data_IF_217713252519
#
_entry.id   IF_217713252519
#
_cell.length_a   1.000
_cell.length_b   1.000
_cell.length_c   1.000
_cell.angle_alpha   90.00
_cell.angle_beta   90.00
_cell.angle_gamma   90.00
#
_symmetry.space_group_name_H-M   'P 1'
#
loop_
_entity.id
_entity.type
_entity.pdbx_description
1 polymer ?
#
# COMPACT_ATOMS: atom_id res chain seq x y z
N UNK A 1 5.20 14.62 -4.62
CA UNK A 1 5.30 13.49 -3.57
C UNK A 1 4.71 14.16 -2.29
N UNK A 2 3.27 13.34 -1.87
CA UNK A 2 2.31 13.50 -0.95
C UNK A 2 2.55 12.88 -0.09
N UNK A 3 2.11 13.01 1.61
CA UNK A 3 1.86 12.37 2.71
C UNK A 3 0.65 12.50 3.19
N UNK A 4 -0.56 11.23 3.42
CA UNK A 4 -1.90 11.56 3.94
C UNK A 4 -1.44 10.82 5.38
N UNK A 5 -1.72 11.44 6.24
CA UNK A 5 -1.85 10.66 7.62
C UNK A 5 -3.12 10.39 8.29
N UNK A 6 -3.66 9.08 8.56
CA UNK A 6 -4.41 8.43 9.41
C UNK A 6 -4.44 8.33 10.60
N UNK A 7 -5.09 8.69 11.57
CA UNK A 7 -5.03 8.44 13.37
C UNK A 7 -6.13 8.08 13.91
N UNK A 8 -6.65 6.58 13.92
CA UNK A 8 -7.58 5.91 15.13
C UNK A 8 -7.66 6.19 15.96
N UNK A 9 -9.08 6.57 16.28
CA UNK A 9 -9.24 6.53 18.02
C UNK A 9 -8.79 5.68 18.75
N UNK A 10 -8.67 5.69 19.97
CA UNK A 10 -7.54 4.93 21.10
C UNK A 10 -8.85 3.63 21.31
N UNK A 11 -10.12 4.35 21.55
CA UNK A 11 -11.37 3.43 22.39
C UNK A 11 -11.81 2.36 21.52
N UNK A 12 -12.15 2.32 20.41
CA UNK A 12 -12.84 1.07 19.65
C UNK A 12 -12.41 1.06 18.23
N UNK A 13 -13.25 0.17 17.46
CA UNK A 13 -12.45 -0.20 16.15
C UNK A 13 -11.31 -1.59 16.14
N UNK A 14 -11.31 -1.82 14.32
CA UNK A 14 -10.18 -3.23 14.67
C UNK A 14 -9.07 -2.66 14.67
N UNK A 15 -8.49 -1.47 15.22
CA UNK A 15 -6.93 -0.71 15.03
C UNK A 15 -6.85 0.34 15.85
N UNK A 16 -7.45 0.26 17.18
CA UNK A 16 -7.56 1.25 17.90
C UNK A 16 -6.51 1.57 18.55
N UNK A 17 -6.23 3.37 18.05
CA UNK A 17 -5.12 4.01 18.28
C UNK A 17 -4.26 3.87 17.14
N UNK A 18 -3.98 2.93 16.57
CA UNK A 18 -3.07 2.60 15.43
C UNK A 18 -2.93 3.94 14.29
N UNK A 19 -1.81 4.57 13.74
CA UNK A 19 -1.97 4.94 12.71
C UNK A 19 -1.08 4.68 11.55
N UNK A 20 -1.19 5.58 10.20
CA UNK A 20 -1.07 5.00 8.65
C UNK A 20 -0.50 6.09 7.90
N UNK A 21 0.58 6.55 7.71
CA UNK A 21 1.39 6.91 6.80
C UNK A 21 1.57 6.76 5.17
N UNK A 22 0.43 7.24 4.53
CA UNK A 22 0.06 7.16 2.74
C UNK A 22 0.66 7.84 2.32
N UNK A 23 2.33 7.29 1.63
CA UNK A 23 3.20 8.21 0.79
C UNK A 23 2.20 8.52 -0.74
N UNK A 24 1.93 9.13 -1.31
CA UNK A 24 1.42 9.17 -2.92
C UNK A 24 2.15 9.98 -3.85
N UNK A 25 2.56 9.59 -5.38
CA UNK A 25 2.49 10.56 -6.48
C UNK A 25 0.93 11.26 -6.54
N UNK A 26 1.28 11.87 -7.63
CA UNK A 26 -0.17 12.19 -8.67
C UNK A 26 -1.14 11.34 -8.77
N UNK A 27 -0.67 9.66 -8.93
CA UNK A 27 -1.06 9.35 -9.72
C UNK A 27 -1.72 7.79 -8.79
N UNK A 28 -0.61 7.09 -8.02
CA UNK A 28 -0.39 5.92 -7.20
C UNK A 28 -0.34 5.83 -5.82
N UNK A 29 0.17 5.46 -5.02
CA UNK A 29 0.50 5.09 -3.76
C UNK A 29 1.88 4.49 -3.95
N UNK A 30 2.88 5.04 -3.21
CA UNK A 30 4.03 4.31 -3.52
C UNK A 30 4.76 3.61 -2.08
N UNK A 31 3.82 4.47 -1.08
CA UNK A 31 4.84 4.14 0.46
C UNK A 31 3.08 3.71 1.30
N UNK A 32 3.68 2.73 2.71
CA UNK A 32 2.66 2.77 3.05
C UNK A 32 3.29 2.63 4.75
N UNK A 33 3.42 3.72 5.85
CA UNK A 33 4.21 2.82 6.60
C UNK A 33 3.25 2.92 7.94
N UNK A 34 2.78 2.00 8.78
CA UNK A 34 2.11 1.31 9.83
C UNK A 34 2.44 1.59 11.30
N UNK A 35 2.10 2.24 11.93
CA UNK A 35 2.50 3.00 13.38
C UNK A 35 1.19 2.43 14.35
N UNK A 36 1.90 1.43 14.93
CA UNK A 36 0.92 0.75 15.93
C UNK A 36 0.64 1.34 17.12
N UNK A 37 0.03 1.69 17.82
CA UNK A 37 0.06 2.50 19.06
C UNK A 37 -0.07 4.19 18.54
N UNK A 38 0.45 4.52 17.44
CA UNK A 38 0.30 5.59 16.40
C UNK A 38 2.34 6.23 17.43
N UNK A 39 2.64 4.97 17.59
CA UNK A 39 4.07 4.76 17.91
C UNK A 39 5.06 6.08 16.80
N UNK A 40 6.04 7.10 17.26
CA UNK A 40 6.93 7.27 16.24
C UNK A 40 7.66 6.91 14.98
N UNK A 41 8.00 5.73 15.26
CA UNK A 41 8.96 4.97 14.05
C UNK A 41 8.01 3.86 13.61
N UNK A 42 8.01 3.74 12.30
CA UNK A 42 6.90 2.44 11.58
C UNK A 42 7.19 1.26 12.60
N UNK A 43 6.72 0.38 12.46
CA UNK A 43 6.03 -0.88 12.67
C UNK A 43 6.30 -1.50 11.96
N UNK A 44 5.71 -0.95 10.81
CA UNK A 44 5.93 -1.65 9.27
C UNK A 44 5.96 -0.91 8.62
N UNK A 45 6.96 -0.94 7.24
CA UNK A 45 6.66 -0.20 5.87
C UNK A 45 6.44 -0.83 4.88
N UNK A 46 6.12 -0.94 3.72
CA UNK A 46 5.99 -0.99 2.87
C UNK A 46 6.20 -0.14 1.34
N UNK A 47 6.97 -0.19 0.36
CA UNK A 47 6.79 0.15 -0.94
C UNK A 47 6.34 -0.49 -1.92
N UNK A 48 5.37 -0.18 -2.72
CA UNK A 48 4.96 -0.64 -4.20
C UNK A 48 5.73 0.05 -5.21
N UNK A 49 6.37 -0.49 -6.21
CA UNK A 49 7.21 -0.33 -7.33
C UNK A 49 6.69 -1.32 -8.20
N UNK A 50 7.16 -0.56 -10.01
CA UNK A 50 6.85 -0.93 -10.69
C UNK A 50 5.46 -1.29 -11.22
N UNK A 51 4.77 -0.52 -11.22
CA UNK A 51 3.65 -0.37 -11.56
C UNK A 51 3.07 -0.62 -13.15
N UNK A 52 2.65 -1.68 -13.66
CA UNK A 52 2.21 -2.06 -15.06
C UNK A 52 1.06 -1.74 -15.07
N UNK A 53 -0.04 -1.64 -16.67
CA UNK A 53 -1.12 -1.59 -16.91
C UNK A 53 -1.17 -3.48 -17.51
N UNK A 54 -2.39 -3.85 -17.66
CA UNK A 54 -2.91 -4.96 -17.74
C UNK A 54 -4.26 -5.01 -17.47
N UNK A 55 -4.91 -5.15 -18.83
CA UNK A 55 -6.32 -5.26 -18.65
C UNK A 55 -6.90 -3.82 -18.32
N UNK A 56 -6.04 -2.86 -18.61
CA UNK A 56 -7.06 -1.56 -18.14
C UNK A 56 -6.47 -1.71 -16.28
N UNK A 57 -5.70 -2.11 -15.39
CA UNK A 57 -5.87 -2.50 -14.14
C UNK A 57 -3.95 -1.84 -14.15
N UNK A 58 -3.56 -0.81 -13.03
CA UNK A 58 -2.22 -0.54 -12.91
C UNK A 58 -2.21 -1.46 -11.64
N UNK A 59 -1.31 -2.19 -11.56
CA UNK A 59 -0.71 -3.72 -10.95
C UNK A 59 0.89 -3.28 -10.78
N UNK A 60 0.97 -3.22 -9.06
CA UNK A 60 2.75 -3.35 -9.10
C UNK A 60 3.46 -4.79 -9.13
N UNK A 61 4.39 -5.01 -9.60
CA UNK A 61 5.18 -6.04 -9.07
C UNK A 61 6.03 -6.18 -8.44
N UNK A 62 6.77 -5.35 -7.77
CA UNK A 62 7.31 -4.92 -6.46
C UNK A 62 6.84 -4.30 -5.41
N UNK A 63 6.89 -5.39 -4.31
CA UNK A 63 6.90 -5.12 -3.10
C UNK A 63 8.25 -5.01 -2.29
N UNK A 64 8.41 -3.65 -1.22
CA UNK A 64 9.93 -3.70 -0.19
C UNK A 64 9.15 -4.36 0.98
N UNK A 65 9.48 -4.64 1.97
CA UNK A 65 8.61 -5.42 3.07
C UNK A 65 9.45 -4.81 4.17
N UNK A 66 10.80 -4.26 3.93
CA UNK A 66 11.44 -4.08 4.77
C UNK A 66 12.69 -5.17 5.20
N UNK A 67 13.51 -5.04 6.13
CA UNK A 67 13.86 -6.44 6.47
C UNK A 67 15.18 -7.12 5.51
N UNK A 68 15.38 -6.71 4.19
CA UNK A 68 15.42 -7.75 3.26
C UNK A 68 14.43 -8.59 2.54
N UNK A 69 13.36 -8.32 3.11
CA UNK A 69 12.21 -8.94 2.32
C UNK A 69 11.65 -8.75 1.25
N UNK A 70 11.57 -8.92 0.07
CA UNK A 70 10.92 -8.08 -1.07
C UNK A 70 9.96 -9.58 -1.64
N UNK A 71 8.84 -9.19 -2.21
CA UNK A 71 8.05 -9.96 -3.09
C UNK A 71 7.95 -9.54 -4.13
N UNK A 72 8.20 -10.57 -5.77
CA UNK A 72 7.82 -10.11 -6.91
C UNK A 72 7.15 -10.51 -7.47
N UNK A 73 6.00 -10.27 -8.23
CA UNK A 73 4.91 -10.64 -9.00
C UNK A 73 4.92 -10.46 -9.92
N UNK A 74 5.77 -11.88 -10.86
CA UNK A 74 5.78 -12.16 -12.03
C UNK A 74 4.42 -13.05 -13.08
N UNK A 75 4.71 -13.06 -14.32
CA UNK A 75 3.35 -13.54 -14.93
C UNK A 75 2.12 -13.09 -14.56
N UNK A 76 1.92 -12.25 -14.64
CA UNK A 76 0.71 -11.23 -14.19
C UNK A 76 0.07 -11.53 -15.36
N UNK A 77 -1.31 -11.66 -15.62
CA UNK A 77 -2.24 -11.95 -16.46
C UNK A 77 -3.85 -11.84 -16.34
N UNK A 78 -4.34 -10.65 -16.93
CA UNK A 78 -5.92 -10.85 -16.76
C UNK A 78 -6.79 -11.97 -17.78
N UNK A 79 -7.22 -12.33 -16.79
CA UNK A 79 -8.38 -13.49 -17.79
C UNK A 79 -8.93 -13.28 -18.38
N UNK A 80 -10.11 -12.64 -17.78
CA UNK A 80 -11.37 -12.38 -18.03
C UNK A 80 -11.49 -10.74 -17.72
N UNK A 81 -11.54 -10.18 -18.29
CA UNK A 81 -12.65 -8.45 -17.91
C UNK A 81 -14.27 -8.84 -18.06
N UNK A 82 -15.46 -8.44 -17.13
CA UNK A 82 -16.70 -8.52 -17.79
C UNK A 82 -16.96 -6.87 -17.57
N UNK A 83 -17.76 -6.47 -18.65
CA UNK A 83 -18.11 -5.17 -18.69
C UNK A 83 -19.61 -4.88 -19.02
N UNK A 84 -20.21 -4.37 -17.54
CA UNK A 84 -21.69 -3.90 -17.50
C UNK A 84 -22.17 -3.56 -18.90
N UNK A 85 -22.20 -3.86 -19.78
CA UNK A 85 -23.15 -3.02 -21.03
C UNK A 85 -24.73 -2.76 -20.83
#
# INVERSE_FOLDING_TARGET
MHKLTIVYGSEDGYTPGDAYDLFFGDDYLKEWAYRKGNQPKPSLATTWKGYIEKGGLQITQKHNCGEGSNLYSTNLQVKERWTLT
#
